data_IF_534778070541
#
_entry.id   IF_534778070541
#
_cell.length_a   1.000
_cell.length_b   1.000
_cell.length_c   1.000
_cell.angle_alpha   90.00
_cell.angle_beta   90.00
_cell.angle_gamma   90.00
#
_symmetry.space_group_name_H-M   'P 1'
#
loop_
_entity.id
_entity.type
_entity.pdbx_description
1 polymer ?
#
# COMPACT_ATOMS: atom_id res chain seq x y z
N UNK A 1 -5.12 -1.08 16.88
CA UNK A 1 -5.05 -1.26 15.70
C UNK A 1 -4.30 -2.53 15.11
N UNK A 2 -5.03 -3.60 14.61
CA UNK A 2 -4.14 -4.21 13.48
C UNK A 2 -3.02 -3.76 12.42
N UNK A 3 -1.38 -4.59 13.26
CA UNK A 3 -0.62 -4.00 12.14
C UNK A 3 -0.54 -4.68 10.99
N UNK A 4 -0.27 -3.72 9.92
CA UNK A 4 -0.48 -4.02 8.56
C UNK A 4 1.35 -4.92 8.54
N UNK A 5 0.73 -5.99 7.86
CA UNK A 5 1.53 -7.10 7.22
C UNK A 5 2.78 -6.32 5.97
N UNK A 6 3.87 -6.31 6.80
CA UNK A 6 4.65 -6.03 5.89
C UNK A 6 5.77 -6.87 4.62
N UNK A 7 6.33 -6.48 3.55
CA UNK A 7 6.84 -7.74 2.97
C UNK A 7 8.02 -8.53 3.76
N UNK A 8 8.46 -8.05 4.74
CA UNK A 8 9.11 -8.62 5.62
C UNK A 8 8.39 -9.63 6.77
N UNK A 9 7.31 -9.40 6.85
CA UNK A 9 6.81 -10.49 7.79
C UNK A 9 6.63 -11.65 6.93
N UNK A 10 5.91 -11.44 5.92
CA UNK A 10 5.76 -12.61 4.60
C UNK A 10 6.89 -13.18 4.48
N UNK A 11 8.55 -12.68 4.22
CA UNK A 11 9.92 -13.52 4.48
C UNK A 11 10.36 -14.41 5.62
N UNK A 12 10.09 -13.67 6.43
CA UNK A 12 9.62 -14.12 8.28
C UNK A 12 9.29 -15.19 7.99
N UNK A 13 7.96 -15.57 7.33
CA UNK A 13 6.68 -16.86 7.33
C UNK A 13 7.16 -17.88 6.28
N UNK A 14 8.23 -17.13 5.34
CA UNK A 14 8.60 -18.14 4.37
C UNK A 14 10.07 -18.97 5.08
N UNK A 15 10.83 -18.30 5.33
CA UNK A 15 12.42 -18.68 6.12
C UNK A 15 11.81 -19.32 7.36
N UNK A 16 10.74 -19.83 8.19
CA UNK A 16 10.24 -20.08 9.24
C UNK A 16 9.42 -21.71 8.55
N UNK A 17 9.01 -21.33 7.58
CA UNK A 17 8.86 -22.73 7.00
C UNK A 17 9.52 -23.59 6.20
N UNK A 18 10.67 -22.82 5.85
CA UNK A 18 11.96 -23.73 5.36
C UNK A 18 11.92 -23.43 3.84
N UNK A 19 11.14 -22.52 3.13
CA UNK A 19 11.95 -22.24 2.02
C UNK A 19 13.07 -21.78 1.63
N UNK A 20 13.42 -22.72 0.26
CA UNK A 20 15.12 -22.62 0.39
C UNK A 20 15.55 -21.24 -0.42
N UNK A 21 15.16 -20.51 -1.32
CA UNK A 21 15.42 -19.07 -1.49
C UNK A 21 14.86 -18.05 -0.90
N UNK A 22 14.49 -18.28 0.74
CA UNK A 22 14.09 -16.98 1.82
C UNK A 22 14.96 -15.85 1.73
N UNK A 23 16.41 -16.64 2.05
CA UNK A 23 17.47 -15.72 1.85
C UNK A 23 17.73 -14.94 0.69
N UNK A 24 17.77 -15.40 -0.82
CA UNK A 24 17.43 -14.97 -1.63
C UNK A 24 16.66 -13.71 -1.85
N UNK A 25 15.32 -13.87 -1.26
CA UNK A 25 14.41 -12.90 -1.61
C UNK A 25 14.94 -11.83 -0.35
N UNK A 26 15.08 -12.21 0.94
CA UNK A 26 15.58 -11.24 1.79
C UNK A 26 17.11 -10.13 1.37
N UNK A 27 17.70 -10.43 0.28
CA UNK A 27 18.77 -9.69 0.21
C UNK A 27 18.10 -9.10 -0.82
N UNK A 28 17.23 -9.28 -2.18
CA UNK A 28 16.60 -8.27 -2.67
C UNK A 28 16.22 -6.88 -1.96
N UNK A 29 14.76 -7.94 -1.10
CA UNK A 29 14.13 -6.92 0.12
C UNK A 29 15.52 -5.62 0.53
N UNK A 30 16.53 -6.03 1.09
CA UNK A 30 17.16 -4.96 2.03
C UNK A 30 17.83 -4.13 1.04
N UNK A 31 18.02 -4.80 -0.28
CA UNK A 31 18.86 -4.01 -1.59
C UNK A 31 18.04 -2.78 -1.69
N UNK A 32 16.82 -3.30 -2.05
CA UNK A 32 15.76 -2.38 -2.65
C UNK A 32 15.36 -1.41 -1.30
N UNK A 33 15.72 -2.05 -0.01
CA UNK A 33 14.92 -0.67 0.96
C UNK A 33 16.37 0.35 1.10
N UNK A 34 17.72 -0.46 0.77
CA UNK A 34 18.54 0.87 1.00
C UNK A 34 18.84 1.48 -0.34
N UNK A 35 18.84 0.93 -1.36
CA UNK A 35 19.17 1.86 -2.70
C UNK A 35 17.53 2.48 -3.84
N UNK A 36 16.32 2.03 -3.35
CA UNK A 36 15.46 1.90 -3.80
C UNK A 36 15.68 1.12 -5.60
N UNK A 37 16.40 0.06 -5.80
CA UNK A 37 16.56 -0.24 -6.77
C UNK A 37 15.80 -1.03 -7.05
N UNK A 38 14.67 -0.43 -8.41
CA UNK A 38 13.53 -1.49 -9.20
C UNK A 38 13.83 -2.05 -9.53
N UNK A 39 15.02 -2.66 -10.06
CA UNK A 39 15.95 -4.02 -10.58
C UNK A 39 15.52 -5.12 -9.43
N UNK A 40 16.32 -4.75 -8.51
CA UNK A 40 16.19 -5.59 -6.65
C UNK A 40 14.65 -5.69 -7.12
N UNK A 41 13.27 -4.76 -6.89
CA UNK A 41 12.24 -5.52 -6.71
C UNK A 41 11.55 -6.23 -7.75
N UNK A 42 11.77 -6.13 -9.38
CA UNK A 42 11.45 -6.60 -10.29
C UNK A 42 12.11 -7.97 -10.14
N UNK A 43 13.02 -8.33 -9.86
CA UNK A 43 14.02 -9.90 -9.47
C UNK A 43 13.28 -10.39 -8.70
N UNK A 44 12.66 -9.55 -7.07
CA UNK A 44 12.32 -10.28 -6.22
C UNK A 44 11.05 -10.86 -7.15
N UNK A 45 9.87 -9.91 -7.61
CA UNK A 45 8.62 -10.27 -7.68
C UNK A 45 8.98 -11.05 -9.02
N UNK A 46 9.84 -11.25 -9.88
CA UNK A 46 10.28 -12.65 -10.68
C UNK A 46 10.49 -13.99 -9.79
N UNK A 47 11.10 -14.05 -8.96
CA UNK A 47 11.27 -15.06 -8.26
C UNK A 47 10.00 -15.74 -7.66
N UNK A 48 9.19 -14.85 -6.97
CA UNK A 48 7.87 -15.28 -5.96
C UNK A 48 6.75 -15.89 -7.42
N UNK A 49 6.99 -14.99 -8.72
CA UNK A 49 6.15 -15.29 -9.63
C UNK A 49 6.49 -16.86 -10.15
N UNK A 50 7.48 -16.80 -10.52
CA UNK A 50 8.14 -18.25 -11.05
C UNK A 50 8.18 -19.14 -9.96
N UNK A 51 7.87 -18.78 -8.49
CA UNK A 51 7.77 -19.97 -7.34
C UNK A 51 6.68 -20.09 -6.47
N UNK A 52 5.50 -19.80 -7.68
CA UNK A 52 4.31 -19.37 -7.42
C UNK A 52 3.57 -21.08 -7.06
N UNK A 53 3.57 -21.93 -7.58
CA UNK A 53 3.31 -23.35 -7.78
C UNK A 53 3.98 -24.35 -6.03
N UNK A 54 5.49 -23.35 -6.00
CA UNK A 54 6.18 -23.45 -4.56
C UNK A 54 5.52 -22.96 -3.23
N UNK A 55 6.01 -21.22 -3.60
CA UNK A 55 5.35 -21.01 -2.50
C UNK A 55 3.83 -21.01 -1.76
N UNK A 56 2.87 -20.37 -3.20
CA UNK A 56 1.23 -20.62 -2.76
C UNK A 56 0.46 -21.47 -1.82
N UNK A 57 0.38 -23.23 -2.40
CA UNK A 57 -0.33 -24.15 -1.93
C UNK A 57 1.10 -24.55 -0.60
N UNK A 58 1.99 -24.36 -0.41
CA UNK A 58 3.18 -25.11 0.75
C UNK A 58 3.25 -23.90 1.85
N UNK A 59 3.26 -23.10 1.45
CA UNK A 59 4.02 -21.48 2.66
C UNK A 59 2.97 -20.89 2.79
N UNK A 60 2.48 -19.88 1.57
CA UNK A 60 1.66 -18.98 1.73
C UNK A 60 0.52 -18.92 0.62
N UNK A 61 -0.60 -19.61 1.68
CA UNK A 61 -1.98 -20.24 0.81
C UNK A 61 -2.57 -18.96 -0.12
N UNK A 62 -3.60 -18.70 -0.80
CA UNK A 62 -3.77 -18.60 -2.15
C UNK A 62 -3.69 -16.64 -1.44
N UNK A 63 -4.33 -16.25 -0.88
CA UNK A 63 -5.12 -14.65 -0.51
C UNK A 63 -3.54 -14.50 0.10
N UNK A 64 -2.74 -14.87 0.94
CA UNK A 64 -1.08 -14.85 1.44
C UNK A 64 -0.20 -14.50 0.36
N UNK A 65 -0.47 -15.35 -0.86
CA UNK A 65 0.93 -14.80 -1.57
C UNK A 65 -0.08 -13.36 -2.24
N UNK A 66 -1.30 -13.61 -3.03
CA UNK A 66 -1.44 -12.92 -3.95
C UNK A 66 -1.29 -10.96 -3.26
N UNK A 67 -1.53 -11.22 -1.39
CA UNK A 67 -1.23 -9.88 -0.63
C UNK A 67 0.40 -10.22 -0.57
N UNK A 68 1.21 -10.63 -0.59
CA UNK A 68 2.76 -10.76 -0.30
C UNK A 68 3.10 -9.79 -1.58
N UNK A 69 2.44 -10.45 -2.57
CA UNK A 69 3.07 -9.32 -4.08
C UNK A 69 3.08 -7.83 -4.21
N UNK A 70 0.95 -8.04 -3.49
CA UNK A 70 0.92 -6.63 -3.44
C UNK A 70 1.60 -5.35 -2.45
N UNK A 71 1.77 -6.28 -1.42
CA UNK A 71 2.28 -5.53 -0.20
C UNK A 71 3.64 -4.85 -0.72
N UNK A 72 4.80 -6.12 -1.38
CA UNK A 72 5.67 -5.42 -1.91
C UNK A 72 5.89 -4.89 -2.60
N UNK A 73 4.87 -4.25 -3.80
CA UNK A 73 5.29 -3.41 -4.46
C UNK A 73 4.56 -2.04 -4.00
N UNK A 74 3.29 -2.29 -2.76
CA UNK A 74 3.14 -0.97 -2.52
C UNK A 74 4.23 -0.15 -1.56
N UNK A 75 4.81 -1.11 -0.94
CA UNK A 75 5.99 -0.84 0.24
C UNK A 75 7.32 0.33 -0.92
N UNK A 76 7.58 -0.71 -2.17
CA UNK A 76 8.25 -0.11 -2.65
C UNK A 76 8.04 1.52 -2.98
N UNK A 77 7.05 1.10 -3.73
CA UNK A 77 6.70 2.63 -4.22
C UNK A 77 6.00 3.50 -2.61
N UNK A 78 6.04 3.32 -1.71
CA UNK A 78 6.21 4.24 -0.36
C UNK A 78 7.01 4.59 -0.14
N UNK A 79 8.37 3.85 0.00
CA UNK A 79 9.51 4.33 0.31
C UNK A 79 10.41 5.27 -1.11
N UNK A 80 9.80 5.08 -1.98
CA UNK A 80 10.22 5.87 -3.20
C UNK A 80 9.95 7.23 -3.09
N UNK A 81 8.61 7.34 -2.76
CA UNK A 81 7.75 8.68 -1.96
C UNK A 81 8.76 9.19 -1.07
N UNK A 82 8.75 8.39 -0.31
CA UNK A 82 9.55 9.33 1.17
C UNK A 82 10.90 9.65 0.38
N UNK A 83 11.56 8.44 0.01
CA UNK A 83 13.29 9.15 -0.46
C UNK A 83 12.89 10.62 -0.83
N UNK A 84 11.94 10.41 -2.18
CA UNK A 84 11.77 12.15 -3.10
C UNK A 84 11.62 12.83 -2.08
N UNK A 85 10.96 13.04 -0.59
CA UNK A 85 10.31 13.91 -0.11
C UNK A 85 11.47 14.31 1.00
N UNK A 86 12.28 13.20 1.32
CA UNK A 86 13.71 13.38 2.04
C UNK A 86 14.28 14.31 1.43
N UNK A 87 15.09 14.11 0.18
CA UNK A 87 15.75 15.02 -0.77
C UNK A 87 15.04 16.16 -1.62
N UNK A 88 14.27 16.61 -1.38
CA UNK A 88 13.72 17.77 -1.66
C UNK A 88 13.46 18.80 0.07
N UNK A 89 13.67 18.22 0.70
CA UNK A 89 13.90 18.66 2.09
C UNK A 89 12.01 19.27 2.56
N UNK A 90 11.26 18.74 1.86
CA UNK A 90 10.04 18.67 2.17
C UNK A 90 9.45 18.76 3.97
N UNK A 91 8.94 20.10 4.34
CA UNK A 91 8.70 20.00 5.98
C UNK A 91 7.69 19.19 6.03
N UNK A 92 7.68 18.70 7.96
CA UNK A 92 6.67 18.03 8.39
C UNK A 92 5.07 18.20 8.28
N UNK A 93 5.07 19.17 7.69
CA UNK A 93 3.86 19.38 7.25
C UNK A 93 2.73 18.54 6.40
N UNK A 94 3.58 18.52 5.16
CA UNK A 94 2.93 17.61 4.01
C UNK A 94 4.11 16.41 4.14
N UNK A 95 3.58 15.14 4.41
CA UNK A 95 4.33 13.83 3.98
C UNK A 95 3.33 12.55 3.47
N UNK A 96 4.29 11.48 2.97
CA UNK A 96 3.62 10.37 2.64
C UNK A 96 3.23 9.52 3.99
N UNK A 97 2.27 8.82 3.91
CA UNK A 97 1.03 8.01 4.88
C UNK A 97 1.33 6.50 4.13
N UNK A 98 1.87 5.15 4.74
CA UNK A 98 1.16 4.00 4.15
C UNK A 98 -0.05 3.65 4.75
N UNK A 99 -0.99 3.30 3.93
CA UNK A 99 -2.16 2.52 3.87
C UNK A 99 -3.11 3.22 5.18
N UNK A 100 -3.58 4.19 4.99
CA UNK A 100 -3.75 5.09 6.08
C UNK A 100 -5.31 5.53 5.38
N UNK A 101 -5.72 5.30 6.61
CA UNK A 101 -7.48 6.01 6.96
C UNK A 101 -7.89 7.74 5.76
N UNK A 102 -8.17 7.49 5.05
CA UNK A 102 -8.80 9.15 4.84
C UNK A 102 -10.80 8.83 5.17
N UNK A 103 -10.64 10.06 6.25
CA UNK A 103 -12.57 10.18 6.07
C UNK A 103 -13.01 10.64 5.00
N UNK A 104 -13.97 9.90 4.47
CA UNK A 104 -14.73 10.49 3.18
C UNK A 104 -16.05 10.93 3.19
N UNK A 105 -17.02 10.90 4.28
CA UNK A 105 -17.91 10.98 4.98
C UNK A 105 -18.26 11.17 6.15
N UNK A 106 -19.01 12.25 6.52
CA UNK A 106 -19.80 11.90 8.12
C UNK A 106 -21.02 12.22 7.57
N UNK A 107 -21.46 11.01 8.40
CA UNK A 107 -23.12 11.51 8.91
C UNK A 107 -23.10 11.67 10.36
N UNK A 108 -24.90 12.54 10.09
CA UNK A 108 -25.06 13.18 11.33
C UNK A 108 -26.49 12.31 11.75
N UNK A 109 -26.49 11.28 12.56
CA UNK A 109 -27.56 10.45 12.66
C UNK A 109 -28.22 11.00 14.42
N UNK A 110 -29.54 10.98 14.29
CA UNK A 110 -30.52 11.96 15.58
C UNK A 110 -30.59 10.33 16.47
N UNK A 111 -29.59 10.09 17.36
CA UNK A 111 -29.70 8.79 18.36
C UNK A 111 -29.92 9.27 20.27
N UNK A 112 -30.74 8.39 20.79
CA UNK A 112 -30.27 8.57 22.01
C UNK A 112 -30.74 10.26 22.48
N UNK A 113 -31.61 10.99 21.74
CA UNK A 113 -31.90 12.72 22.31
C UNK A 113 -30.56 13.67 21.57
N UNK A 114 -29.54 12.82 20.98
CA UNK A 114 -28.42 13.58 20.20
C UNK A 114 -27.98 12.95 18.84
N UNK A 115 -27.15 14.39 18.00
CA UNK A 115 -27.37 14.19 17.35
C UNK A 115 -25.58 13.40 17.41
N UNK A 116 -25.11 11.92 16.77
CA UNK A 116 -23.94 11.30 16.90
C UNK A 116 -23.29 11.20 15.35
N UNK A 117 -22.18 11.85 15.60
CA UNK A 117 -21.01 11.79 14.37
C UNK A 117 -21.27 10.05 13.74
N UNK A 118 -21.13 9.69 12.47
CA UNK A 118 -20.68 8.51 12.04
C UNK A 118 -19.55 8.36 10.99
N UNK A 119 -18.55 8.98 11.03
CA UNK A 119 -17.36 9.20 10.03
C UNK A 119 -17.22 7.66 9.14
N UNK A 120 -17.20 8.24 7.77
CA UNK A 120 -16.69 6.62 6.54
C UNK A 120 -15.41 6.96 6.37
N UNK A 121 -14.82 5.89 6.02
CA UNK A 121 -12.93 6.19 6.13
C UNK A 121 -12.96 5.04 4.65
N UNK A 122 -12.11 5.49 3.99
CA UNK A 122 -11.54 4.77 2.83
C UNK A 122 -9.72 4.20 3.07
N UNK A 123 -9.44 3.21 3.17
CA UNK A 123 -7.82 3.27 3.20
C UNK A 123 -7.50 3.67 2.01
N UNK A 124 -6.22 3.95 1.98
CA UNK A 124 -5.64 4.35 0.81
C UNK A 124 -4.35 3.76 0.60
N UNK A 125 -3.62 3.25 -0.05
CA UNK A 125 -2.01 2.36 -0.35
C UNK A 125 -1.06 3.88 0.16
N UNK A 126 -0.84 4.55 -0.87
CA UNK A 126 0.04 5.91 0.00
C UNK A 126 -0.81 7.25 -0.47
N UNK A 127 -0.74 8.18 1.02
CA UNK A 127 -1.86 8.99 1.05
C UNK A 127 -0.48 10.27 1.14
N UNK A 128 -0.33 11.23 0.34
CA UNK A 128 0.50 12.24 0.96
C UNK A 128 -0.64 13.47 0.99
N UNK A 129 -0.17 14.27 2.36
CA UNK A 129 -1.07 15.48 2.50
C UNK A 129 -0.18 15.88 4.32
N UNK A 130 -1.61 16.53 4.90
CA UNK A 130 -1.33 16.96 6.14
C UNK A 130 -2.17 16.04 7.51
N UNK A 131 -1.04 15.45 8.06
CA UNK A 131 -1.68 14.99 9.83
C UNK A 131 -2.47 15.75 10.54
N UNK A 132 -3.76 15.94 10.79
CA UNK A 132 -4.22 16.77 11.73
C UNK A 132 -5.20 15.93 12.65
N UNK A 133 -4.61 15.62 13.89
CA UNK A 133 -5.24 14.81 15.08
C UNK A 133 -5.17 13.18 14.46
N UNK A 134 -6.15 12.50 14.66
CA UNK A 134 -6.24 11.04 13.78
C UNK A 134 -6.72 10.54 12.23
N UNK A 135 -6.89 12.08 11.78
CA UNK A 135 -7.34 11.99 10.42
C UNK A 135 -6.17 12.81 9.11
N UNK A 136 -5.97 12.27 8.26
CA UNK A 136 -4.85 12.71 7.50
C UNK A 136 -5.82 13.36 6.04
N UNK A 137 -5.32 14.59 6.12
CA UNK A 137 -6.32 15.40 4.61
C UNK A 137 -5.45 15.83 3.56
N UNK A 138 -5.61 14.58 2.57
CA UNK A 138 -4.83 14.63 0.99
C UNK A 138 -5.10 15.30 0.23
N UNK A 139 -3.49 15.59 -0.34
CA UNK A 139 -3.68 16.23 -1.69
C UNK A 139 -3.12 15.19 -2.66
N UNK A 140 -2.74 14.26 -2.82
CA UNK A 140 -2.31 13.37 -3.42
C UNK A 140 -2.57 11.55 -2.87
N UNK A 141 -3.28 10.71 -3.67
CA UNK A 141 -3.53 9.76 -3.48
C UNK A 141 -3.29 8.73 -4.53
N UNK A 142 -2.36 7.55 -3.98
CA UNK A 142 -1.90 6.91 -4.82
C UNK A 142 -2.66 5.52 -4.87
N UNK A 143 -2.67 4.50 -5.60
CA UNK A 143 -3.11 3.32 -5.59
C UNK A 143 -2.11 3.00 -6.14
N UNK A 144 -1.48 1.37 -5.34
CA UNK A 144 -0.69 0.44 -6.24
C UNK A 144 -1.08 -1.44 -6.52
N UNK A 145 -1.05 -1.62 -7.69
CA UNK A 145 -1.18 -2.92 -8.11
C UNK A 145 -0.40 -3.42 -8.49
N UNK A 146 -0.37 -4.65 -8.74
CA UNK A 146 0.79 -5.21 -9.64
C UNK A 146 0.10 -5.88 -10.95
N UNK A 147 -1.22 -5.88 -10.96
CA UNK A 147 -1.89 -6.39 -12.31
C UNK A 147 -3.30 -5.03 -12.33
N UNK A 148 -3.46 -4.77 -13.05
CA UNK A 148 -4.38 -3.64 -13.64
C UNK A 148 -5.63 -4.00 -14.53
N UNK A 149 -6.39 -4.74 -14.32
CA UNK A 149 -7.72 -5.10 -14.86
C UNK A 149 -8.92 -4.17 -14.62
N UNK A 150 -9.87 -3.90 -15.57
CA UNK A 150 -11.13 -2.69 -15.66
C UNK A 150 -11.73 -2.60 -14.82
N UNK A 151 -11.73 -4.01 -13.83
CA UNK A 151 -12.49 -4.31 -12.87
C UNK A 151 -11.26 -3.22 -11.46
N UNK A 152 -10.33 -3.30 -11.71
CA UNK A 152 -9.30 -2.56 -10.38
C UNK A 152 -9.69 -1.53 -10.88
N UNK A 153 -9.59 -0.65 -12.40
CA UNK A 153 -9.58 0.91 -12.27
C UNK A 153 -10.79 1.33 -11.97
N UNK A 154 -12.01 0.56 -12.00
CA UNK A 154 -13.04 0.82 -11.39
C UNK A 154 -13.97 0.95 -10.05
N UNK A 155 -12.98 0.40 -9.31
CA UNK A 155 -12.52 0.72 -7.71
C UNK A 155 -11.37 1.71 -7.83
N UNK A 156 -10.76 1.58 -7.79
CA UNK A 156 -10.02 2.70 -7.97
C UNK A 156 -10.39 3.88 -8.10
N UNK A 157 -10.93 4.21 -9.30
CA UNK A 157 -11.96 5.47 -9.30
C UNK A 157 -13.30 5.68 -8.51
N UNK A 158 -14.12 4.84 -8.13
CA UNK A 158 -14.81 5.04 -6.89
C UNK A 158 -14.04 5.71 -5.71
N UNK A 159 -13.02 4.88 -5.37
CA UNK A 159 -12.48 5.24 -3.98
C UNK A 159 -12.31 6.53 -4.25
N UNK A 160 -11.47 7.03 -5.41
CA UNK A 160 -10.92 8.21 -5.81
C UNK A 160 -11.91 9.42 -5.61
N UNK A 161 -13.39 9.32 -6.43
CA UNK A 161 -14.73 10.06 -6.56
C UNK A 161 -15.01 10.34 -5.16
N UNK A 162 -15.01 9.26 -4.38
CA UNK A 162 -15.92 9.12 -3.15
C UNK A 162 -14.77 10.09 -1.99
N UNK A 163 -13.46 9.99 -2.39
CA UNK A 163 -12.45 11.04 -1.80
C UNK A 163 -12.50 12.31 -2.15
N UNK A 164 -13.06 13.11 -3.21
CA UNK A 164 -13.34 14.07 -4.01
C UNK A 164 -14.41 14.70 -3.57
N UNK A 165 -15.36 14.17 -3.33
CA UNK A 165 -16.34 14.54 -3.09
C UNK A 165 -16.33 15.74 -1.40
N UNK A 166 -15.20 15.14 -0.88
CA UNK A 166 -14.72 16.10 0.75
C UNK A 166 -13.34 16.80 0.16
N UNK A 167 -12.78 16.30 -0.66
CA UNK A 167 -11.16 16.45 -0.49
C UNK A 167 -10.80 16.98 -2.00
N UNK A 168 -11.91 18.63 -3.08
CA UNK A 168 -12.36 18.29 -4.18
C UNK A 168 -10.88 18.63 -4.48
N UNK A 169 -9.60 18.64 -4.29
CA UNK A 169 -8.59 19.19 -4.81
C UNK A 169 -7.26 17.98 -5.17
N UNK A 170 -7.53 17.27 -4.30
CA UNK A 170 -7.34 15.56 -4.45
C UNK A 170 -6.60 15.12 -5.70
N UNK A 171 -4.86 14.99 -6.12
CA UNK A 171 -5.06 14.22 -7.05
C UNK A 171 -4.74 12.93 -7.09
N UNK A 172 -5.47 11.82 -7.66
CA UNK A 172 -5.21 10.45 -7.74
C UNK A 172 -4.45 10.03 -8.73
N UNK A 173 -3.67 9.23 -8.11
CA UNK A 173 -2.45 8.07 -9.46
C UNK A 173 -2.63 6.59 -9.04
N UNK A 174 -3.00 6.28 -10.10
CA UNK A 174 -3.06 4.42 -10.00
C UNK A 174 -1.47 4.00 -10.92
N UNK A 175 -0.68 3.36 -9.66
CA UNK A 175 0.12 3.11 -10.15
C UNK A 175 0.61 1.35 -10.63
N UNK A 176 0.64 0.81 -11.85
CA UNK A 176 0.54 -0.16 -12.03
C UNK A 176 1.85 -0.84 -12.59
N UNK A 177 2.85 -2.28 -11.99
CA UNK A 177 3.60 -2.89 -12.54
C UNK A 177 3.32 -4.36 -13.36
N UNK A 178 3.72 -4.41 -14.38
CA UNK A 178 3.11 -5.54 -14.72
C UNK A 178 4.54 -6.24 -15.11
N UNK A 179 4.47 -7.45 -14.78
CA UNK A 179 5.56 -8.72 -14.64
C UNK A 179 5.68 -9.45 -15.41
N UNK A 180 6.24 -9.37 -17.03
CA UNK A 180 6.13 -10.27 -17.73
C UNK A 180 7.02 -10.96 -18.14
#
# INVERSE_FOLDING_TARGET
>A
MARIKKTYDYLIELKNRGYNRSNELLELYNKWKRDTDIRSLSDFLSIIWKEKDNIKPKYLGENSYNNFRGVAFEEFCFDLVNKIFEEVGAKDEIKPFWNEKVLTDEFYIFEDGRFKIHPKYKRVDIVIGKKEGNSVHPIVIISCKIWQSTNWLDEDRAVFDNIRNRYPYVLGYSLCMNLN
#
